data_IF_198116675892
#
_entry.id   IF_198116675892
#
_cell.length_a   1.000
_cell.length_b   1.000
_cell.length_c   1.000
_cell.angle_alpha   90.00
_cell.angle_beta   90.00
_cell.angle_gamma   90.00
#
_symmetry.space_group_name_H-M   'P 1'
#
loop_
_entity.id
_entity.type
_entity.pdbx_description
1 polymer ?
#
# COMPACT_ATOMS: atom_id res chain seq x y z
N UNK A 1 25.37 -22.48 -12.70
CA UNK A 1 24.45 -23.40 -12.50
C UNK A 1 23.66 -22.93 -11.14
N UNK A 2 23.54 -23.10 -10.31
CA UNK A 2 22.81 -22.75 -9.67
C UNK A 2 22.23 -21.70 -9.24
N UNK A 3 22.55 -20.30 -9.46
CA UNK A 3 22.63 -18.64 -9.94
C UNK A 3 21.28 -19.10 -10.75
N UNK A 4 21.77 -19.56 -12.08
CA UNK A 4 20.74 -19.73 -13.13
C UNK A 4 19.24 -20.62 -12.59
N UNK A 5 19.51 -21.45 -12.19
CA UNK A 5 18.40 -22.00 -11.42
C UNK A 5 17.34 -21.36 -10.59
N UNK A 6 18.16 -20.02 -10.00
CA UNK A 6 17.08 -19.68 -8.93
C UNK A 6 16.74 -18.62 -9.68
N UNK A 7 17.22 -17.97 -10.57
CA UNK A 7 16.62 -17.05 -11.43
C UNK A 7 15.55 -17.57 -12.59
N UNK A 8 15.27 -18.85 -12.66
CA UNK A 8 14.49 -19.12 -13.72
C UNK A 8 13.00 -19.63 -12.40
N UNK A 9 13.07 -19.87 -11.47
CA UNK A 9 12.26 -20.28 -10.64
C UNK A 9 11.55 -18.62 -10.02
N UNK A 10 12.12 -17.93 -10.02
CA UNK A 10 12.22 -16.38 -9.47
C UNK A 10 11.32 -15.99 -11.31
N UNK A 11 11.64 -15.99 -12.46
CA UNK A 11 10.79 -16.00 -13.59
C UNK A 11 9.35 -16.87 -13.65
N UNK A 12 9.31 -17.74 -13.44
CA UNK A 12 7.98 -19.03 -13.22
C UNK A 12 6.96 -18.18 -12.12
N UNK A 13 8.10 -18.12 -10.62
CA UNK A 13 6.83 -17.14 -9.92
C UNK A 13 6.55 -15.73 -10.77
N UNK A 14 7.14 -14.90 -11.19
CA UNK A 14 6.53 -13.19 -11.07
C UNK A 14 5.32 -13.84 -12.51
N UNK A 15 5.69 -14.94 -13.23
CA UNK A 15 5.04 -15.13 -14.16
C UNK A 15 3.30 -15.54 -13.90
N UNK A 16 3.57 -16.89 -12.56
CA UNK A 16 2.39 -17.28 -12.35
C UNK A 16 2.02 -16.04 -11.33
N UNK A 17 2.34 -14.89 -10.77
CA UNK A 17 2.06 -14.22 -10.06
C UNK A 17 0.91 -12.79 -10.97
N UNK A 18 1.48 -12.80 -12.24
CA UNK A 18 1.17 -12.03 -13.14
C UNK A 18 -0.59 -12.38 -13.91
N UNK A 19 -0.02 -14.20 -14.35
CA UNK A 19 -1.26 -14.91 -14.38
C UNK A 19 -2.58 -14.65 -13.55
N UNK A 20 -1.78 -15.03 -12.55
CA UNK A 20 -2.96 -14.79 -11.11
C UNK A 20 -3.83 -13.33 -10.85
N UNK A 21 -3.17 -12.11 -11.24
CA UNK A 21 -3.46 -10.70 -11.29
C UNK A 21 -4.54 -10.82 -12.09
N UNK A 22 -4.16 -11.25 -13.54
CA UNK A 22 -4.43 -10.86 -14.38
C UNK A 22 -6.09 -12.08 -14.39
N UNK A 23 -6.36 -13.25 -14.18
CA UNK A 23 -7.33 -13.27 -14.05
C UNK A 23 -8.21 -13.17 -12.78
N UNK A 24 -7.97 -12.67 -11.39
CA UNK A 24 -8.64 -11.66 -10.44
C UNK A 24 -8.99 -10.12 -11.20
N UNK A 25 -8.38 -9.73 -12.26
CA UNK A 25 -8.31 -8.45 -12.91
C UNK A 25 -9.63 -8.72 -13.97
N UNK A 26 -10.01 -9.68 -14.44
CA UNK A 26 -10.40 -10.25 -15.55
C UNK A 26 -11.78 -10.42 -14.97
N UNK A 27 -11.90 -11.37 -13.63
CA UNK A 27 -13.13 -11.59 -12.85
C UNK A 27 -14.08 -9.98 -12.50
N UNK A 28 -12.88 -8.98 -12.09
CA UNK A 28 -13.54 -7.87 -11.34
C UNK A 28 -14.52 -7.39 -12.27
N UNK A 29 -15.84 -7.21 -12.11
CA UNK A 29 -16.26 -6.51 -13.05
C UNK A 29 -16.36 -5.05 -13.13
N UNK A 30 -16.91 -4.16 -14.18
CA UNK A 30 -16.74 -3.12 -14.16
C UNK A 30 -18.12 -2.61 -12.81
N UNK A 31 -17.40 -1.23 -11.92
CA UNK A 31 -18.19 -1.44 -10.90
C UNK A 31 -18.09 0.07 -10.49
N UNK A 32 -19.35 0.53 -9.52
CA UNK A 32 -19.66 2.26 -9.55
C UNK A 32 -18.55 2.78 -10.37
N UNK A 33 -17.69 3.57 -9.47
CA UNK A 33 -16.99 4.95 -10.39
C UNK A 33 -16.38 4.86 -11.53
N UNK A 34 -16.67 3.33 -12.12
CA UNK A 34 -15.83 3.12 -13.41
C UNK A 34 -16.76 3.25 -14.84
N UNK A 35 -18.31 3.26 -14.18
CA UNK A 35 -19.13 3.51 -15.11
C UNK A 35 -19.51 5.69 -15.32
N UNK A 36 -19.06 6.07 -14.29
CA UNK A 36 -18.56 7.28 -14.04
C UNK A 36 -17.65 8.16 -15.17
N UNK A 37 -16.39 7.26 -14.88
CA UNK A 37 -15.20 7.37 -15.50
C UNK A 37 -15.23 7.25 -17.07
N UNK A 38 -15.66 6.88 -17.48
CA UNK A 38 -16.34 5.28 -19.06
C UNK A 38 -17.13 7.37 -19.65
N UNK A 39 -17.36 8.10 -19.03
CA UNK A 39 -17.77 8.87 -19.38
C UNK A 39 -17.33 10.60 -19.40
N UNK A 40 -17.38 11.43 -20.54
CA UNK A 40 -16.48 12.79 -20.64
C UNK A 40 -17.10 13.35 -19.32
N UNK A 41 -16.37 13.39 -18.30
CA UNK A 41 -16.61 14.12 -17.33
C UNK A 41 -17.75 15.30 -16.65
N UNK A 42 -18.84 14.98 -16.07
CA UNK A 42 -19.90 15.33 -16.51
C UNK A 42 -20.79 16.26 -17.44
N UNK A 43 -20.90 15.38 -18.67
CA UNK A 43 -21.55 15.55 -19.90
C UNK A 43 -22.20 14.06 -19.49
N UNK A 44 -21.67 13.35 -19.73
CA UNK A 44 -22.86 11.94 -19.67
C UNK A 44 -22.22 11.03 -21.02
N UNK A 45 -21.47 11.91 -22.38
CA UNK A 45 -21.38 11.25 -23.29
C UNK A 45 -20.07 10.52 -22.98
N UNK A 46 -19.94 9.40 -24.29
CA UNK A 46 -18.98 8.37 -23.85
C UNK A 46 -17.90 8.58 -24.58
N UNK A 47 -16.34 8.51 -23.61
CA UNK A 47 -15.48 8.63 -23.93
C UNK A 47 -15.09 8.02 -25.47
N UNK A 48 -14.48 8.30 -27.09
CA UNK A 48 -14.53 7.83 -27.98
C UNK A 48 -12.95 8.45 -28.34
N UNK A 49 -12.77 9.11 -28.22
CA UNK A 49 -11.02 9.77 -28.57
C UNK A 49 -10.20 10.01 -27.41
N UNK A 50 -9.13 9.77 -27.74
CA UNK A 50 -7.76 10.52 -27.04
C UNK A 50 -8.38 11.97 -26.15
N UNK A 51 -9.17 12.31 -27.74
CA UNK A 51 -9.07 14.44 -26.88
C UNK A 51 -10.15 14.09 -25.80
N UNK A 52 -10.97 12.95 -25.97
CA UNK A 52 -12.25 13.33 -24.86
C UNK A 52 -11.70 13.02 -23.44
N UNK A 53 -10.70 12.20 -23.36
CA UNK A 53 -9.60 11.85 -21.89
C UNK A 53 -8.85 12.93 -21.63
N UNK A 54 -8.33 13.97 -22.33
CA UNK A 54 -7.92 15.31 -21.96
C UNK A 54 -9.20 15.93 -21.38
N UNK A 55 -10.00 16.35 -22.65
CA UNK A 55 -11.13 17.33 -21.83
C UNK A 55 -11.60 16.58 -20.37
N UNK A 56 -12.06 15.38 -20.27
CA UNK A 56 -12.37 14.91 -19.19
C UNK A 56 -12.10 15.19 -17.91
N UNK A 57 -10.14 15.23 -18.32
CA UNK A 57 -8.85 15.86 -17.41
C UNK A 57 -9.14 16.79 -16.83
N UNK A 58 -9.28 17.85 -18.35
CA UNK A 58 -9.45 19.17 -17.57
C UNK A 58 -10.60 19.62 -16.57
N UNK A 59 -11.86 19.21 -17.28
CA UNK A 59 -12.79 19.10 -16.26
C UNK A 59 -12.70 18.29 -14.74
N UNK A 60 -12.27 17.52 -14.91
CA UNK A 60 -11.72 16.98 -13.57
C UNK A 60 -11.26 17.66 -12.28
N UNK A 61 -10.28 18.97 -13.16
CA UNK A 61 -9.12 19.71 -12.68
C UNK A 61 -9.87 20.47 -11.82
N UNK A 62 -11.02 21.48 -12.84
CA UNK A 62 -10.94 22.23 -12.57
C UNK A 62 -12.42 21.96 -11.65
N UNK A 63 -13.22 20.98 -11.29
CA UNK A 63 -14.39 20.39 -11.00
C UNK A 63 -14.32 19.86 -10.13
N UNK A 64 -13.41 18.69 -10.07
CA UNK A 64 -13.60 17.32 -8.59
C UNK A 64 -11.93 17.67 -7.45
N UNK A 65 -11.26 17.48 -8.57
CA UNK A 65 -9.33 17.83 -7.82
C UNK A 65 -8.47 17.37 -8.69
N UNK A 66 -7.36 17.40 -8.38
CA UNK A 66 -6.07 17.16 -8.26
C UNK A 66 -5.05 15.81 -9.16
N UNK A 67 -5.65 14.83 -8.85
CA UNK A 67 -5.45 13.69 -8.95
C UNK A 67 -5.33 13.40 -10.36
N UNK A 68 -4.55 13.79 -11.00
CA UNK A 68 -4.79 14.34 -12.95
C UNK A 68 -3.68 12.72 -13.00
N UNK A 69 -3.00 12.20 -12.81
CA UNK A 69 -2.38 10.92 -12.83
C UNK A 69 -3.31 9.52 -12.52
N UNK A 70 -3.88 9.66 -11.77
CA UNK A 70 -4.78 8.72 -11.46
C UNK A 70 -5.79 8.40 -12.46
N UNK A 71 -6.25 9.70 -12.58
CA UNK A 71 -7.19 9.89 -13.75
C UNK A 71 -7.12 9.64 -14.98
N UNK A 72 -5.75 10.35 -15.53
CA UNK A 72 -5.10 10.00 -16.76
C UNK A 72 -5.51 8.58 -16.95
N UNK A 73 -4.71 7.72 -15.98
CA UNK A 73 -4.69 5.93 -16.11
C UNK A 73 -6.50 5.45 -16.50
N UNK A 74 -7.27 5.59 -15.54
CA UNK A 74 -8.89 5.84 -15.41
C UNK A 74 -9.73 5.70 -17.09
N UNK A 75 -9.71 7.42 -17.27
CA UNK A 75 -10.26 7.62 -18.80
C UNK A 75 -9.15 7.05 -19.92
N UNK A 76 -8.09 6.83 -19.82
CA UNK A 76 -7.20 6.05 -21.19
C UNK A 76 -7.90 4.63 -20.98
N UNK A 77 -7.89 3.90 -19.96
CA UNK A 77 -8.26 2.12 -19.90
C UNK A 77 -9.55 2.18 -20.05
N UNK A 78 -10.33 3.11 -19.65
CA UNK A 78 -11.84 3.26 -20.52
C UNK A 78 -12.21 3.27 -21.57
N UNK A 79 -11.36 3.97 -22.37
CA UNK A 79 -11.55 4.54 -23.80
C UNK A 79 -11.09 3.13 -24.17
N UNK A 80 -9.89 2.48 -24.06
CA UNK A 80 -9.09 1.25 -24.72
C UNK A 80 -10.23 0.05 -24.38
N UNK A 81 -10.42 0.02 -23.38
CA UNK A 81 -11.59 -1.16 -22.84
C UNK A 81 -10.94 -2.09 -21.63
N UNK A 82 -11.65 -2.94 -21.24
CA UNK A 82 -11.43 -3.43 -19.46
C UNK A 82 -10.00 -3.85 -19.84
N UNK A 83 -10.26 -4.67 -21.05
CA UNK A 83 -8.80 -6.34 -21.48
C UNK A 83 -7.73 -6.09 -20.88
N UNK A 84 -7.60 -4.69 -22.00
CA UNK A 84 -6.24 -4.12 -21.98
C UNK A 84 -5.34 -3.60 -20.50
N UNK A 85 -6.89 -2.78 -19.99
CA UNK A 85 -6.29 -3.15 -18.42
C UNK A 85 -6.39 -3.56 -17.18
N UNK A 86 -6.58 -5.30 -17.68
CA UNK A 86 -6.45 -5.77 -17.02
C UNK A 86 -4.80 -6.72 -17.17
N UNK A 87 -4.75 -6.50 -18.60
CA UNK A 87 -3.31 -7.09 -18.50
C UNK A 87 -1.96 -6.22 -18.20
N UNK A 88 -2.80 -4.90 -18.29
CA UNK A 88 -1.37 -3.71 -17.58
C UNK A 88 -1.46 -3.72 -16.03
N UNK A 89 -2.56 -4.03 -15.31
CA UNK A 89 -3.01 -3.78 -14.14
C UNK A 89 -2.23 -4.96 -13.35
N UNK A 90 -2.47 -5.88 -14.14
CA UNK A 90 -1.33 -7.22 -13.56
C UNK A 90 -0.20 -7.12 -13.78
N UNK A 91 0.65 -6.51 -15.04
CA UNK A 91 1.70 -6.56 -15.05
C UNK A 91 2.70 -5.88 -13.64
N UNK A 92 1.43 -4.12 -13.85
CA UNK A 92 1.78 -2.77 -12.94
C UNK A 92 2.09 -3.48 -11.49
N UNK A 93 1.44 -4.90 -10.81
CA UNK A 93 1.39 -5.15 -9.12
C UNK A 93 2.91 -6.18 -9.56
N UNK A 94 2.63 -7.15 -10.37
CA UNK A 94 4.19 -7.56 -10.52
C UNK A 94 5.13 -6.91 -10.67
N UNK A 95 5.58 -5.81 -11.19
CA UNK A 95 6.37 -4.67 -11.47
C UNK A 95 6.51 -4.27 -9.87
N UNK A 96 5.49 -4.13 -8.98
CA UNK A 96 5.22 -3.65 -7.50
C UNK A 96 6.30 -4.13 -6.79
N UNK A 97 5.80 -5.83 -7.14
CA UNK A 97 6.70 -6.57 -5.97
C UNK A 97 8.01 -6.63 -6.39
N UNK A 98 8.58 -6.40 -7.57
CA UNK A 98 10.03 -6.46 -8.25
C UNK A 98 10.72 -4.83 -7.75
N UNK A 99 9.75 -4.08 -7.82
CA UNK A 99 10.31 -2.65 -7.31
C UNK A 99 10.36 -2.85 -5.49
N UNK A 100 9.47 -3.01 -5.11
CA UNK A 100 9.52 -3.79 -3.69
C UNK A 100 10.91 -4.41 -2.85
N UNK A 101 11.29 -5.53 -4.21
CA UNK A 101 12.27 -6.33 -3.80
C UNK A 101 13.49 -5.72 -4.18
N UNK A 102 13.81 -4.76 -5.21
CA UNK A 102 14.71 -3.63 -5.01
C UNK A 102 15.37 -2.81 -4.18
N UNK A 103 14.28 -2.64 -3.47
CA UNK A 103 14.27 -1.48 -2.12
C UNK A 103 14.36 -2.46 -0.68
N UNK A 104 14.27 -3.43 -0.85
CA UNK A 104 14.43 -4.26 0.64
C UNK A 104 16.09 -4.78 0.04
N UNK A 105 16.07 -5.25 -0.76
CA UNK A 105 17.58 -5.62 -1.25
C UNK A 105 18.93 -4.64 -1.27
N UNK A 106 18.60 -3.53 -1.83
CA UNK A 106 19.26 -1.98 -1.79
C UNK A 106 20.29 -2.72 -3.22
N UNK A 107 19.65 -3.46 -4.25
CA UNK A 107 20.17 -3.93 -4.98
C UNK A 107 19.40 -3.76 -6.58
N UNK A 108 19.70 -3.52 -7.66
CA UNK A 108 19.33 -3.94 -8.92
C UNK A 108 19.49 -5.08 -9.77
N UNK A 109 19.68 -5.82 -8.76
CA UNK A 109 20.06 -7.37 -9.17
C UNK A 109 18.69 -8.54 -8.55
N UNK A 110 18.65 -9.13 -9.39
CA UNK A 110 17.61 -10.15 -9.24
C UNK A 110 18.85 -11.53 -8.95
N UNK A 111 19.04 -11.99 -7.51
CA UNK A 111 19.74 -12.47 -6.95
C UNK A 111 18.59 -13.69 -6.53
N UNK A 112 18.93 -14.85 -6.16
CA UNK A 112 18.80 -15.79 -4.87
C UNK A 112 17.19 -15.54 -4.61
N UNK A 113 16.19 -14.43 -4.61
CA UNK A 113 15.59 -14.42 -3.89
C UNK A 113 14.23 -14.52 -3.67
N UNK A 114 13.95 -15.79 -4.19
CA UNK A 114 12.81 -16.08 -4.48
C UNK A 114 11.92 -16.56 -3.04
N UNK A 115 12.27 -16.46 -1.74
CA UNK A 115 11.48 -16.37 -0.41
C UNK A 115 11.43 -14.87 0.01
N UNK A 116 12.04 -14.49 -0.06
CA UNK A 116 12.10 -12.41 -0.12
C UNK A 116 10.73 -12.30 -1.12
N UNK A 117 10.85 -12.48 -1.97
CA UNK A 117 9.69 -12.10 -3.47
C UNK A 117 8.40 -12.59 -2.79
N UNK A 118 8.76 -13.98 -2.47
CA UNK A 118 7.19 -14.70 -2.07
C UNK A 118 6.78 -13.94 -0.81
N UNK A 119 7.72 -14.01 0.15
CA UNK A 119 7.05 -13.15 1.68
C UNK A 119 6.43 -11.48 1.19
N UNK A 120 7.05 -11.09 0.29
CA UNK A 120 6.66 -9.43 -0.02
C UNK A 120 5.56 -10.05 -0.34
N UNK A 121 5.32 -10.11 -1.44
CA UNK A 121 3.75 -10.77 -2.23
C UNK A 121 2.93 -11.81 -1.44
N UNK A 122 3.03 -12.49 -0.29
CA UNK A 122 2.17 -12.57 0.58
C UNK A 122 1.68 -11.29 1.75
N UNK A 123 2.66 -10.59 2.27
CA UNK A 123 2.82 -9.55 3.21
C UNK A 123 2.04 -8.53 1.99
N UNK A 124 2.30 -8.30 0.91
CA UNK A 124 1.26 -7.05 -0.03
C UNK A 124 -0.27 -7.71 0.43
N UNK A 125 -0.34 -8.73 0.25
CA UNK A 125 -1.90 -9.70 -0.21
C UNK A 125 -2.34 -9.69 1.71
N UNK A 126 -1.74 -10.06 2.33
CA UNK A 126 -2.05 -9.80 4.40
C UNK A 126 -2.49 -8.42 4.56
N UNK A 127 -1.29 -7.22 4.51
CA UNK A 127 -1.06 -5.97 5.03
C UNK A 127 -1.96 -5.41 4.38
N UNK A 128 -2.52 -5.39 3.19
CA UNK A 128 -3.30 -4.48 2.05
C UNK A 128 -4.88 -4.90 2.21
N UNK A 129 -5.04 -3.75 3.50
CA UNK A 129 -6.82 -3.92 3.75
C UNK A 129 -7.61 -3.84 2.23
N UNK A 130 -8.59 -4.11 1.92
CA UNK A 130 -9.10 -4.20 1.10
C UNK A 130 -8.48 -4.06 -0.47
N UNK A 131 -8.16 -5.05 -0.57
CA UNK A 131 -6.68 -5.55 -1.49
C UNK A 131 -7.47 -5.48 -3.08
N UNK A 132 -9.14 -5.89 -2.95
CA UNK A 132 -9.91 -5.92 -4.01
C UNK A 132 -10.00 -4.85 -4.97
N UNK A 133 -10.56 -3.93 -3.86
CA UNK A 133 -10.68 -2.11 -4.23
C UNK A 133 -8.97 -1.55 -4.56
N UNK A 134 -7.83 -2.08 -3.92
CA UNK A 134 -6.92 -1.49 -3.75
C UNK A 134 -6.39 -1.47 -5.07
N UNK A 135 -6.34 -2.96 -5.65
CA UNK A 135 -5.01 -3.82 -6.52
C UNK A 135 -5.87 -4.80 -7.95
N UNK A 136 -6.89 -4.55 -7.51
CA UNK A 136 -7.92 -5.45 -8.95
C UNK A 136 -9.06 -4.58 -9.01
N UNK A 137 -9.77 -3.73 -8.45
CA UNK A 137 -10.90 -2.38 -9.22
C UNK A 137 -10.07 -1.65 -9.67
N UNK A 138 -11.17 -1.63 -11.20
CA UNK A 138 -10.27 -0.57 -12.05
C UNK A 138 -10.12 1.34 -11.76
N UNK A 139 -10.86 1.66 -11.54
CA UNK A 139 -10.89 2.52 -10.50
C UNK A 139 -10.04 2.99 -9.12
N UNK A 140 -10.24 2.04 -8.45
CA UNK A 140 -9.13 1.96 -7.41
C UNK A 140 -7.91 1.72 -7.19
N UNK A 141 -7.70 0.45 -8.29
CA UNK A 141 -6.10 0.53 -8.62
C UNK A 141 -5.21 1.43 -9.36
N UNK A 142 -6.09 2.33 -10.31
CA UNK A 142 -5.37 3.42 -11.00
C UNK A 142 -5.10 4.33 -9.99
N UNK A 143 -5.88 4.64 -8.78
CA UNK A 143 -5.77 5.56 -7.88
C UNK A 143 -4.75 5.18 -6.62
N UNK A 144 -4.70 4.05 -6.22
CA UNK A 144 -3.97 3.28 -4.89
C UNK A 144 -2.79 2.56 -5.72
N UNK A 145 -2.63 1.14 -6.62
CA UNK A 145 -1.90 0.55 -7.01
C UNK A 145 -0.86 1.13 -7.55
N UNK A 146 -1.43 2.18 -9.08
CA UNK A 146 -0.73 2.49 -9.78
C UNK A 146 0.36 3.37 -9.64
N UNK A 147 -0.53 4.51 -8.80
CA UNK A 147 0.53 5.83 -8.10
C UNK A 147 1.16 4.70 -7.28
N UNK A 148 1.13 4.24 -6.42
CA UNK A 148 2.29 3.30 -5.09
C UNK A 148 3.01 3.21 -6.33
N UNK A 149 2.99 2.05 -7.19
CA UNK A 149 3.81 2.03 -7.97
C UNK A 149 4.91 3.41 -8.37
N UNK A 150 4.37 4.06 -8.66
CA UNK A 150 4.75 5.25 -9.29
C UNK A 150 5.71 5.51 -8.22
N UNK A 151 5.32 6.04 -7.68
CA UNK A 151 6.24 6.69 -6.06
C UNK A 151 7.01 5.31 -5.69
N UNK A 152 6.84 4.20 -5.17
CA UNK A 152 7.57 3.52 -5.42
C UNK A 152 8.94 3.70 -6.36
N UNK A 153 8.58 3.06 -7.27
CA UNK A 153 9.58 3.84 -8.69
C UNK A 153 10.81 4.53 -8.60
N UNK A 154 9.85 6.03 -8.60
CA UNK A 154 10.92 7.03 -8.13
C UNK A 154 11.52 7.25 -7.08
N UNK A 155 10.83 6.42 -5.52
CA UNK A 155 12.01 6.85 -4.68
C UNK A 155 12.90 6.04 -4.58
N UNK A 156 13.09 4.25 -5.81
CA UNK A 156 14.11 3.59 -5.52
C UNK A 156 15.38 4.27 -6.00
N UNK A 157 15.98 5.10 -6.48
CA UNK A 157 17.80 5.55 -6.89
C UNK A 157 17.48 6.47 -5.47
N UNK A 158 16.42 7.28 -4.94
CA UNK A 158 16.84 7.73 -3.29
C UNK A 158 17.31 6.60 -2.07
N UNK A 159 16.63 5.77 -2.29
CA UNK A 159 16.92 4.75 -1.25
C UNK A 159 18.38 3.74 -1.70
N UNK A 160 18.67 3.59 -2.76
CA UNK A 160 20.20 3.03 -3.69
C UNK A 160 21.03 3.74 -3.26
N UNK A 161 20.88 5.39 -3.46
CA UNK A 161 22.11 6.54 -3.18
C UNK A 161 21.67 6.03 -1.48
N UNK A 162 20.93 6.71 -0.89
CA UNK A 162 21.21 6.70 0.19
C UNK A 162 22.03 5.83 1.33
N UNK A 163 21.80 4.34 0.84
CA UNK A 163 22.06 3.21 1.49
C UNK A 163 23.93 2.89 0.91
N UNK A 164 24.49 3.78 0.06
CA UNK A 164 25.72 3.70 -0.40
C UNK A 164 25.80 2.64 -1.61
N UNK A 165 24.98 1.76 -1.97
CA UNK A 165 25.39 0.56 -2.86
C UNK A 165 25.36 1.63 -4.12
N UNK A 166 25.05 2.39 -4.17
CA UNK A 166 24.81 3.09 -5.90
C UNK A 166 25.19 4.47 -5.93
N UNK A 167 26.07 4.89 -6.56
CA UNK A 167 26.24 6.50 -6.65
C UNK A 167 25.95 6.89 -7.89
N UNK A 168 25.02 7.31 -8.12
CA UNK A 168 24.27 7.77 -9.45
C UNK A 168 25.13 9.03 -9.25
N UNK A 169 25.81 9.65 -10.28
CA UNK A 169 26.51 10.94 -10.34
C UNK A 169 25.91 11.78 -11.88
N UNK A 170 25.53 10.70 -12.63
CA UNK A 170 25.21 11.64 -14.22
C UNK A 170 23.61 11.96 -14.09
N UNK A 171 24.27 13.70 -14.87
CA UNK A 171 23.31 13.87 -14.83
C UNK A 171 22.16 13.96 -15.96
N UNK A 172 22.23 13.16 -16.47
CA UNK A 172 21.02 11.92 -17.44
C UNK A 172 20.10 11.56 -17.02
N UNK A 173 20.17 11.26 -14.85
CA UNK A 173 18.88 10.85 -14.48
C UNK A 173 18.21 12.17 -14.12
N UNK A 174 18.74 13.40 -14.41
CA UNK A 174 17.95 14.79 -14.17
C UNK A 174 16.45 14.70 -14.44
N UNK A 175 16.16 14.86 -15.93
CA UNK A 175 15.38 14.94 -16.66
C UNK A 175 13.93 13.69 -16.08
N UNK A 176 14.63 12.45 -16.05
CA UNK A 176 13.42 11.40 -15.56
C UNK A 176 12.86 11.22 -14.39
N UNK A 177 13.66 11.80 -13.33
CA UNK A 177 13.84 12.08 -11.87
C UNK A 177 12.49 13.68 -12.04
N UNK A 178 13.05 14.59 -12.78
CA UNK A 178 11.99 15.49 -12.53
C UNK A 178 10.94 15.21 -12.87
N UNK A 179 10.71 14.27 -13.85
CA UNK A 179 8.81 13.93 -14.95
C UNK A 179 8.66 12.79 -13.70
N UNK A 180 9.58 11.95 -13.30
CA UNK A 180 9.10 10.96 -12.53
C UNK A 180 8.45 11.79 -10.80
N UNK A 181 8.62 12.86 -10.36
CA UNK A 181 8.72 13.61 -9.38
C UNK A 181 7.38 13.61 -9.67
N UNK A 182 6.82 14.56 -10.41
CA UNK A 182 5.87 15.55 -11.10
C UNK A 182 4.51 14.25 -11.29
N UNK A 183 5.07 12.76 -11.69
CA UNK A 183 3.87 11.81 -11.46
C UNK A 183 4.05 11.46 -10.59
N UNK A 184 4.55 11.10 -9.88
CA UNK A 184 4.19 10.47 -8.15
C UNK A 184 4.15 11.17 -7.18
N UNK A 185 4.00 12.88 -7.56
CA UNK A 185 3.63 13.71 -6.80
C UNK A 185 2.06 14.06 -7.13
N UNK A 186 1.68 13.75 -8.18
CA UNK A 186 0.46 14.28 -8.87
C UNK A 186 -0.64 13.01 -8.84
N UNK A 187 -0.60 12.78 -8.03
CA UNK A 187 -1.09 11.17 -8.06
C UNK A 187 -2.62 11.05 -7.03
N UNK A 188 -2.19 10.93 -5.41
CA UNK A 188 -2.89 10.94 -4.60
C UNK A 188 -2.90 12.22 -3.78
N UNK A 189 -3.47 13.32 -3.13
CA UNK A 189 -3.29 14.31 -2.55
C UNK A 189 -2.64 13.26 -0.60
N UNK A 190 -2.73 12.52 0.05
CA UNK A 190 -1.92 11.92 0.88
C UNK A 190 -0.37 11.20 0.36
N UNK A 191 -0.68 10.49 -0.32
CA UNK A 191 0.64 10.43 -1.03
C UNK A 191 1.78 11.81 -1.12
N UNK A 192 1.26 12.42 -1.91
CA UNK A 192 2.25 13.42 -2.53
C UNK A 192 2.57 14.27 -1.56
N UNK A 193 2.25 14.54 -0.40
CA UNK A 193 2.98 15.44 0.61
C UNK A 193 3.89 14.82 1.47
N UNK A 194 3.86 13.40 1.98
CA UNK A 194 4.37 12.46 2.28
C UNK A 194 5.96 12.21 1.35
N UNK A 195 5.47 12.11 0.19
CA UNK A 195 6.61 11.78 -0.94
C UNK A 195 7.39 13.06 -1.33
N UNK A 196 7.14 14.08 -0.92
CA UNK A 196 7.59 15.53 -1.67
C UNK A 196 8.83 15.52 -0.55
N UNK A 197 8.00 15.62 1.21
CA UNK A 197 8.96 15.72 1.97
C UNK A 197 9.88 14.82 2.35
N UNK A 198 9.89 13.48 2.01
CA UNK A 198 10.69 12.51 2.31
C UNK A 198 12.17 12.79 1.16
N UNK A 199 11.73 13.26 -0.39
CA UNK A 199 12.81 13.16 -1.61
C UNK A 199 12.96 14.92 -1.10
N UNK A 200 12.90 15.90 -0.36
CA UNK A 200 13.37 16.83 0.25
C UNK A 200 14.25 16.68 1.02
N UNK A 201 13.92 15.81 2.39
CA UNK A 201 14.60 15.63 3.20
C UNK A 201 16.04 14.87 2.83
N UNK A 202 15.69 13.56 2.24
CA UNK A 202 16.86 12.74 1.28
C UNK A 202 17.63 14.05 0.53
N UNK A 203 17.35 14.59 -0.40
CA UNK A 203 18.18 15.69 -0.98
C UNK A 203 18.98 17.12 0.27
N UNK A 204 18.43 16.94 1.01
CA UNK A 204 19.36 17.77 2.14
C UNK A 204 19.94 16.70 3.26
N UNK A 205 19.91 15.76 3.15
CA UNK A 205 20.34 15.20 4.27
C UNK A 205 21.76 14.64 3.27
N UNK A 206 21.54 14.36 1.71
CA UNK A 206 22.96 13.95 1.22
C UNK A 206 23.76 15.23 0.50
N UNK A 207 22.97 16.67 0.79
CA UNK A 207 24.17 17.65 0.43
C UNK A 207 24.43 18.03 1.68
N UNK A 208 23.93 18.06 3.41
CA UNK A 208 25.23 18.06 4.10
C UNK A 208 25.94 16.66 4.59
N UNK A 209 25.65 15.84 3.90
CA UNK A 209 27.55 14.80 3.66
C UNK A 209 27.89 15.08 3.30
N UNK A 210 28.33 16.12 2.09
CA UNK A 210 28.86 16.58 1.12
C UNK A 210 28.49 16.05 -0.35
N UNK A 211 27.45 15.62 -0.56
CA UNK A 211 27.16 14.59 -1.67
C UNK A 211 26.10 15.32 -2.15
N UNK A 212 26.27 15.85 -3.57
CA UNK A 212 25.07 16.81 -4.23
C UNK A 212 24.99 16.39 -5.58
N UNK A 213 24.16 15.50 -5.87
CA UNK A 213 23.80 14.71 -6.79
C UNK A 213 22.52 15.71 -7.61
N UNK A 214 23.03 15.98 -8.86
CA UNK A 214 21.61 16.86 -9.39
C UNK A 214 20.29 16.76 -9.88
N UNK A 215 20.40 15.21 -9.81
CA UNK A 215 18.98 14.59 -9.77
C UNK A 215 18.32 14.71 -8.76
N UNK A 216 19.04 14.40 -7.84
CA UNK A 216 17.90 14.45 -6.47
C UNK A 216 17.44 15.85 -6.41
N UNK A 217 18.01 17.08 -6.51
CA UNK A 217 17.53 18.14 -7.05
C UNK A 217 15.75 18.19 -7.76
N UNK A 218 16.39 18.14 -9.02
CA UNK A 218 15.22 17.90 -9.93
C UNK A 218 14.07 16.70 -9.85
N UNK A 219 14.42 15.75 -9.22
CA UNK A 219 13.35 14.76 -8.62
C UNK A 219 12.51 15.40 -7.43
N UNK A 220 13.28 16.53 -6.47
CA UNK A 220 12.85 17.37 -5.48
C UNK A 220 11.79 18.52 -6.57
N UNK A 221 12.46 19.15 -6.85
CA UNK A 221 11.30 20.15 -7.79
C UNK A 221 10.48 19.55 -8.70
N UNK A 222 10.75 18.34 -9.27
CA UNK A 222 9.46 17.60 -9.27
C UNK A 222 8.42 17.10 -8.62
N UNK A 223 8.36 16.11 -7.80
CA UNK A 223 7.53 16.59 -6.91
C UNK A 223 6.82 17.47 -5.96
N UNK A 224 7.81 18.58 -5.76
CA UNK A 224 6.78 20.09 -5.58
C UNK A 224 6.25 20.46 -6.77
N UNK A 225 6.44 20.44 -7.61
CA UNK A 225 5.21 21.02 -9.06
C UNK A 225 4.42 20.20 -8.86
N UNK A 226 4.58 18.99 -9.13
CA UNK A 226 3.24 17.90 -8.86
C UNK A 226 2.58 17.66 -7.99
N UNK A 227 2.80 18.70 -6.21
CA UNK A 227 2.28 18.45 -5.27
C UNK A 227 1.81 19.71 -5.43
N UNK A 228 1.79 20.48 -5.84
CA UNK A 228 1.64 21.88 -5.93
C UNK A 228 0.32 21.64 -7.09
N UNK A 229 0.11 21.20 -8.49
CA UNK A 229 -0.67 20.61 -9.37
C UNK A 229 -1.94 19.87 -8.45
N UNK A 230 -1.50 19.08 -7.52
CA UNK A 230 -2.36 18.31 -7.14
C UNK A 230 -3.46 18.92 -5.87
N UNK A 231 -2.60 19.95 -5.13
CA UNK A 231 -3.15 20.33 -3.83
C UNK A 231 -4.15 21.69 -4.32
N UNK A 232 -3.01 22.24 -5.22
CA UNK A 232 -3.71 23.53 -5.22
C UNK A 232 -4.67 23.42 -7.04
N UNK A 233 -5.02 22.23 -7.42
CA UNK A 233 -6.50 22.13 -8.15
C UNK A 233 -8.01 23.06 -8.09
N UNK A 234 -8.09 23.46 -8.95
CA UNK A 234 -9.67 23.94 -8.42
C UNK A 234 -11.09 23.46 -7.87
N UNK A 235 -11.21 22.49 -8.60
CA UNK A 235 -11.51 21.55 -7.94
C UNK A 235 -11.38 20.73 -6.94
N UNK A 236 -10.69 20.62 -6.09
CA UNK A 236 -10.33 20.42 -4.74
C UNK A 236 -11.01 21.49 -3.87
N UNK A 237 -11.01 23.01 -4.02
CA UNK A 237 -11.88 24.45 -3.84
C UNK A 237 -13.46 24.34 -3.76
N UNK A 238 -13.40 23.77 -5.40
CA UNK A 238 -15.01 23.79 -5.53
C UNK A 238 -15.57 22.52 -4.68
N UNK A 239 -14.97 21.18 -4.51
CA UNK A 239 -15.55 20.60 -3.55
C UNK A 239 -15.26 20.49 -2.21
N UNK A 240 -14.75 21.48 -1.77
CA UNK A 240 -14.70 22.09 -0.30
C UNK A 240 -15.71 22.93 -0.18
N UNK A 241 -16.22 23.72 -0.75
CA UNK A 241 -17.03 24.73 -0.67
C UNK A 241 -18.61 23.64 -0.39
N UNK A 242 -18.49 22.82 -1.20
CA UNK A 242 -19.81 22.05 -1.52
C UNK A 242 -20.60 21.46 0.04
N UNK A 243 -19.13 21.05 1.29
CA UNK A 243 -18.85 20.49 2.00
C UNK A 243 -18.77 21.09 3.57
N UNK A 244 -18.98 22.72 3.14
CA UNK A 244 -19.19 23.83 4.16
C UNK A 244 -20.51 23.99 4.81
N UNK A 245 -21.42 23.09 4.82
CA UNK A 245 -22.97 23.37 5.50
C UNK A 245 -23.07 22.89 6.61
N UNK A 246 -21.38 21.72 7.28
CA UNK A 246 -21.47 20.90 8.61
C UNK A 246 -20.84 21.89 9.52
N UNK A 247 -20.97 21.06 10.67
CA UNK A 247 -20.56 22.43 11.58
C UNK A 247 -18.99 21.62 12.11
N UNK A 248 -18.18 22.68 12.22
CA UNK A 248 -17.14 22.31 12.35
C UNK A 248 -16.11 21.19 13.57
N UNK A 249 -17.29 21.14 14.27
CA UNK A 249 -17.40 19.62 15.46
C UNK A 249 -17.77 18.34 14.48
N UNK A 250 -18.49 18.12 13.99
CA UNK A 250 -18.87 17.40 12.52
C UNK A 250 -17.59 17.03 12.02
N UNK A 251 -17.03 17.94 11.62
CA UNK A 251 -15.62 17.82 11.03
C UNK A 251 -14.97 17.04 11.53
N UNK A 252 -14.73 17.67 12.70
CA UNK A 252 -13.36 17.12 13.68
C UNK A 252 -13.61 15.83 14.32
N UNK A 253 -15.48 15.56 14.68
CA UNK A 253 -15.67 13.71 15.16
C UNK A 253 -15.22 13.52 13.64
N UNK A 254 -16.05 13.48 13.10
CA UNK A 254 -15.62 12.45 11.48
C UNK A 254 -14.24 12.00 11.58
N UNK A 255 -13.29 12.79 11.55
CA UNK A 255 -11.83 12.92 11.51
C UNK A 255 -10.97 12.09 12.26
N UNK A 256 -11.59 12.20 13.47
CA UNK A 256 -11.24 11.45 14.66
C UNK A 256 -12.24 9.70 14.27
N UNK A 257 -13.40 9.68 13.90
CA UNK A 257 -13.97 8.24 13.50
C UNK A 257 -12.49 7.73 12.65
N UNK A 258 -12.71 8.18 10.99
CA UNK A 258 -12.08 7.83 10.08
C UNK A 258 -10.41 7.46 10.23
N UNK A 259 -9.84 8.25 11.61
CA UNK A 259 -8.31 7.40 12.15
C UNK A 259 -8.16 6.50 13.26
N UNK A 260 -9.33 6.31 13.74
CA UNK A 260 -9.99 5.50 14.59
C UNK A 260 -9.80 4.02 13.76
N UNK A 261 -10.99 4.12 12.91
CA UNK A 261 -11.25 2.92 11.59
C UNK A 261 -9.60 2.98 11.25
N UNK A 262 -8.67 3.67 10.46
CA UNK A 262 -7.47 3.47 10.05
C UNK A 262 -6.73 3.10 10.79
N UNK A 263 -6.82 3.00 12.35
CA UNK A 263 -6.14 1.94 13.40
C UNK A 263 -6.40 0.79 13.48
N UNK A 264 -7.68 0.36 12.96
CA UNK A 264 -8.08 -0.99 12.53
C UNK A 264 -7.85 -1.56 11.67
N UNK A 265 -7.47 -0.83 10.26
CA UNK A 265 -7.24 -1.73 9.21
C UNK A 265 -5.68 -1.62 9.37
N UNK A 266 -4.42 -1.10 10.13
CA UNK A 266 -3.17 -0.82 10.54
C UNK A 266 -2.46 -2.09 11.62
N UNK A 267 -3.63 -2.58 11.92
CA UNK A 267 -3.28 -3.82 12.70
C UNK A 267 -2.62 -4.89 12.26
N UNK A 268 -2.42 -5.03 10.89
CA UNK A 268 -1.71 -6.71 10.75
C UNK A 268 -0.55 -5.68 10.23
N UNK A 269 -0.02 -4.56 9.65
CA UNK A 269 1.07 -3.74 9.97
C UNK A 269 2.01 -3.61 11.16
N UNK A 270 0.85 -3.52 12.14
CA UNK A 270 1.23 -3.21 13.56
C UNK A 270 2.31 -4.55 13.79
N UNK A 271 1.28 -5.90 13.55
CA UNK A 271 2.08 -7.09 13.88
C UNK A 271 2.66 -7.71 12.95
N UNK A 272 2.88 -7.14 12.19
CA UNK A 272 4.55 -7.62 11.02
C UNK A 272 5.75 -7.00 11.91
N UNK A 273 5.43 -5.47 12.20
CA UNK A 273 6.74 -4.38 12.66
C UNK A 273 6.64 -5.00 13.92
N UNK A 274 5.88 -6.14 14.87
CA UNK A 274 6.76 -6.15 15.73
C UNK A 274 6.85 -7.88 15.72
N UNK A 275 6.65 -8.10 14.94
CA UNK A 275 7.41 -9.72 14.33
C UNK A 275 8.96 -9.54 13.83
N UNK A 276 9.02 -8.16 12.83
CA UNK A 276 10.33 -7.70 12.97
C UNK A 276 11.40 -6.88 13.78
N UNK A 277 10.99 -6.40 14.52
CA UNK A 277 11.74 -6.33 15.61
C UNK A 277 11.75 -7.40 16.56
N UNK A 278 11.13 -8.48 16.40
CA UNK A 278 11.63 -9.72 17.16
C UNK A 278 12.46 -10.25 16.18
N UNK A 279 12.88 -9.94 15.43
CA UNK A 279 13.97 -11.09 14.16
C UNK A 279 14.82 -9.79 14.77
N UNK A 280 14.80 -8.31 14.58
CA UNK A 280 16.08 -8.01 14.68
C UNK A 280 17.25 -8.27 15.92
N UNK A 281 15.93 -8.34 16.98
CA UNK A 281 16.71 -8.08 18.34
C UNK A 281 17.16 -10.16 18.62
N UNK A 282 16.98 -10.96 17.84
CA UNK A 282 17.37 -11.61 17.68
C UNK A 282 18.84 -11.88 17.25
N UNK A 283 18.56 -11.36 16.10
CA UNK A 283 20.05 -10.98 14.75
C UNK A 283 21.33 -10.30 15.83
N UNK A 284 20.33 -9.64 16.46
CA UNK A 284 21.34 -8.46 16.77
C UNK A 284 22.04 -9.45 17.70
N UNK A 285 21.41 -10.37 18.93
CA UNK A 285 22.08 -11.10 19.88
C UNK A 285 22.93 -12.16 19.21
N UNK A 286 22.30 -13.01 18.36
CA UNK A 286 23.71 -13.48 17.84
C UNK A 286 24.81 -13.12 17.05
N UNK A 287 24.64 -11.43 16.75
CA UNK A 287 26.09 -10.77 16.49
C UNK A 287 27.22 -10.47 17.45
N UNK A 288 26.22 -10.40 18.63
CA UNK A 288 26.84 -10.02 20.33
C UNK A 288 27.09 -11.51 20.44
N UNK A 289 27.22 -12.57 19.88
CA UNK A 289 27.52 -13.90 20.71
C UNK A 289 26.49 -13.96 21.71
N UNK A 290 25.62 -14.01 21.89
CA UNK A 290 24.60 -14.24 23.42
C UNK A 290 24.26 -15.31 22.83
N UNK A 291 23.97 -16.38 23.59
CA UNK A 291 23.44 -17.40 23.05
C UNK A 291 21.86 -17.65 23.80
N UNK A 292 21.61 -17.73 22.47
CA UNK A 292 19.56 -17.38 22.25
C UNK A 292 19.47 -19.36 22.60
N UNK A 293 19.00 -20.06 23.91
CA UNK A 293 18.12 -20.97 23.80
C UNK A 293 17.28 -20.54 23.00
N UNK A 294 16.67 -21.10 21.79
CA UNK A 294 15.35 -21.31 21.06
C UNK A 294 15.00 -22.52 21.28
N UNK A 295 13.33 -22.95 21.71
CA UNK A 295 13.00 -23.98 21.23
C UNK A 295 12.16 -23.57 20.28
N UNK A 296 12.64 -24.10 19.08
CA UNK A 296 11.64 -24.58 17.64
C UNK A 296 10.85 -25.53 17.90
N UNK A 297 9.26 -24.66 17.07
CA UNK A 297 8.26 -26.02 17.30
C UNK A 297 8.25 -26.33 15.86
N UNK A 298 8.22 -28.20 16.00
CA UNK A 298 7.90 -28.65 13.90
C UNK A 298 6.60 -27.86 13.69
N UNK A 299 6.61 -27.10 12.38
CA UNK A 299 5.52 -26.78 12.19
C UNK A 299 5.22 -25.82 10.51
N UNK A 300 6.52 -26.42 9.86
CA UNK A 300 6.36 -25.83 8.29
C UNK A 300 5.03 -25.69 7.94
N UNK A 301 4.90 -26.88 7.46
CA UNK A 301 3.48 -27.54 7.16
C UNK A 301 2.57 -26.64 7.69
N UNK A 302 2.15 -26.69 8.81
CA UNK A 302 0.92 -26.22 9.63
C UNK A 302 1.22 -24.59 9.52
N UNK A 303 1.84 -23.42 9.48
CA UNK A 303 2.13 -22.27 8.93
C UNK A 303 1.40 -22.25 7.64
N UNK A 304 1.91 -22.89 6.45
CA UNK A 304 1.03 -22.98 4.83
C UNK A 304 -0.04 -23.62 4.83
N UNK A 305 -0.39 -24.43 5.68
CA UNK A 305 -1.98 -25.15 5.80
C UNK A 305 -2.87 -23.99 6.25
N UNK A 306 -2.10 -23.24 7.45
CA UNK A 306 -2.76 -21.78 8.19
C UNK A 306 -2.96 -20.67 7.72
N UNK A 307 -1.95 -20.83 6.41
CA UNK A 307 -2.29 -19.66 5.68
C UNK A 307 -3.40 -20.00 4.91
N UNK A 308 -3.22 -20.91 3.81
CA UNK A 308 -4.39 -21.37 3.02
C UNK A 308 -5.67 -21.64 3.12
N UNK A 309 -5.79 -22.01 4.76
CA UNK A 309 -7.09 -22.24 5.26
C UNK A 309 -7.26 -20.62 5.37
N UNK A 310 -6.93 -19.88 6.31
CA UNK A 310 -7.52 -18.49 6.39
C UNK A 310 -7.81 -17.57 5.25
N UNK A 311 -7.08 -17.99 3.45
CA UNK A 311 -7.16 -17.47 2.73
C UNK A 311 -8.66 -18.20 1.96
N UNK A 312 -8.77 -19.69 2.60
CA UNK A 312 -9.85 -20.30 1.95
C UNK A 312 -11.12 -19.77 2.26
N UNK A 313 -10.89 -19.34 4.09
CA UNK A 313 -12.32 -19.14 4.74
C UNK A 313 -12.48 -17.59 4.50
N UNK A 314 -11.73 -16.66 4.21
CA UNK A 314 -11.71 -15.33 3.55
C UNK A 314 -12.66 -15.21 2.02
N UNK A 315 -11.66 -15.97 1.42
CA UNK A 315 -12.55 -16.17 -0.38
C UNK A 315 -13.71 -16.86 0.15
N UNK A 316 -14.12 -17.91 0.30
CA UNK A 316 -15.39 -19.05 0.31
C UNK A 316 -16.61 -18.58 1.57
N UNK A 317 -16.15 -17.70 2.37
CA UNK A 317 -16.94 -17.63 4.00
C UNK A 317 -17.35 -16.09 4.37
N UNK A 318 -16.14 -15.29 3.87
CA UNK A 318 -16.40 -14.31 4.01
C UNK A 318 -18.02 -13.29 3.69
N UNK A 319 -18.31 -13.40 2.68
CA UNK A 319 -19.29 -12.83 2.20
C UNK A 319 -20.66 -13.64 3.01
N UNK A 320 -20.50 -14.99 3.17
CA UNK A 320 -21.78 -15.41 3.87
C UNK A 320 -21.54 -15.19 5.55
N UNK A 321 -20.65 -15.11 6.17
CA UNK A 321 -20.53 -15.03 7.44
C UNK A 321 -21.04 -13.57 7.64
N UNK A 322 -20.65 -12.70 6.60
CA UNK A 322 -20.89 -11.00 6.34
C UNK A 322 -22.51 -10.82 7.05
N UNK A 323 -23.11 -11.65 5.70
CA UNK A 323 -24.68 -11.59 5.56
C UNK A 323 -25.42 -11.74 6.36
N UNK A 324 -24.75 -13.55 7.62
CA UNK A 324 -25.67 -14.26 8.37
C UNK A 324 -25.60 -13.06 9.34
N UNK A 325 -24.44 -12.37 9.42
CA UNK A 325 -24.31 -11.58 10.97
C UNK A 325 -25.13 -10.30 10.83
N UNK A 326 -24.95 -9.88 9.62
CA UNK A 326 -26.00 -8.36 9.20
C UNK A 326 -27.38 -8.59 9.89
N UNK A 327 -27.84 -9.77 9.25
CA UNK A 327 -29.37 -10.18 9.13
C UNK A 327 -29.74 -10.53 10.55
N UNK A 328 -28.51 -10.83 11.24
CA UNK A 328 -29.14 -11.66 12.75
C UNK A 328 -29.35 -10.77 13.49
N UNK A 329 -28.71 -9.24 13.27
CA UNK A 329 -27.99 -7.63 13.85
C UNK A 329 -29.60 -7.47 13.73
N UNK A 330 -29.76 -7.17 12.30
CA UNK A 330 -30.85 -6.81 11.88
C UNK A 330 -32.56 -7.06 12.59
N UNK A 331 -32.63 -8.26 12.22
CA UNK A 331 -33.82 -8.95 12.76
C UNK A 331 -33.93 -9.17 14.24
N UNK A 332 -32.67 -9.01 15.12
CA UNK A 332 -32.28 -9.48 16.86
C UNK A 332 -32.12 -8.24 17.23
N UNK A 333 -31.61 -6.57 16.88
CA UNK A 333 -31.82 -5.84 17.23
C UNK A 333 -32.05 -4.54 16.66
N UNK A 334 -32.23 -4.19 15.41
CA UNK A 334 -32.93 -3.17 15.11
C UNK A 334 -34.24 -3.40 14.58
N UNK A 335 -34.47 -4.25 14.22
CA UNK A 335 -36.30 -4.52 13.92
C UNK A 335 -37.07 -4.31 15.46
N UNK A 336 -36.22 -4.92 16.59
CA UNK A 336 -37.17 -4.99 17.89
C UNK A 336 -36.95 -3.52 18.19
N UNK A 337 -36.14 -2.67 18.16
CA UNK A 337 -35.94 -1.22 18.25
C UNK A 337 -36.71 0.06 17.26
N UNK A 338 -37.25 -0.76 15.88
CA UNK A 338 -37.89 0.33 15.35
C UNK A 338 -36.52 1.03 14.44
N UNK A 339 -35.95 0.54 14.58
CA UNK A 339 -34.67 1.16 13.56
C UNK A 339 -35.12 0.80 12.13
N UNK A 340 -35.95 0.84 11.60
CA UNK A 340 -35.85 -0.26 10.16
C UNK A 340 -35.94 0.37 8.71
N UNK A 341 -35.87 2.06 9.03
CA UNK A 341 -35.77 3.17 8.09
C UNK A 341 -34.96 2.54 6.91
N UNK A 342 -34.71 3.24 5.90
CA UNK A 342 -33.65 2.65 4.50
C UNK A 342 -32.16 3.13 4.84
N UNK A 343 -32.16 4.33 5.45
CA UNK A 343 -31.18 5.48 5.58
C UNK A 343 -30.60 4.52 6.96
N UNK A 344 -31.12 4.42 7.84
CA UNK A 344 -30.14 3.64 8.89
C UNK A 344 -29.69 2.38 8.68
N UNK A 345 -30.75 1.32 7.79
CA UNK A 345 -30.34 -0.25 7.36
C UNK A 345 -29.10 0.06 6.75
N UNK A 346 -29.04 0.81 5.39
CA UNK A 346 -28.24 1.19 4.64
C UNK A 346 -26.73 1.46 5.36
N UNK A 347 -27.07 2.53 6.31
CA UNK A 347 -25.68 3.12 7.05
C UNK A 347 -25.07 1.83 8.05
N UNK A 348 -26.13 1.06 8.52
CA UNK A 348 -25.53 -0.37 9.57
C UNK A 348 -25.08 -1.40 8.00
N UNK A 349 -25.48 -1.58 7.31
CA UNK A 349 -24.83 -2.66 6.24
C UNK A 349 -23.30 -2.29 6.14
N UNK A 350 -23.25 -1.02 5.75
CA UNK A 350 -22.21 -0.53 5.16
C UNK A 350 -20.78 -0.47 6.44
N UNK A 351 -21.63 0.05 7.73
CA UNK A 351 -20.54 -0.19 8.81
C UNK A 351 -20.14 -1.60 9.38
N UNK A 352 -21.11 -3.00 9.42
CA UNK A 352 -21.36 -4.12 9.29
C UNK A 352 -20.47 -4.58 8.49
N UNK A 353 -20.47 -4.43 7.20
CA UNK A 353 -19.59 -5.52 5.99
C UNK A 353 -18.60 -4.82 6.46
N UNK A 354 -18.29 -3.31 6.59
CA UNK A 354 -16.63 -3.07 6.99
C UNK A 354 -15.81 -4.22 8.16
N UNK A 355 -16.43 -3.75 9.47
CA UNK A 355 -16.14 -4.51 10.40
C UNK A 355 -15.83 -6.10 10.53
N UNK A 356 -16.54 -7.03 9.56
CA UNK A 356 -16.65 -8.12 9.20
C UNK A 356 -14.94 -8.54 8.88
N UNK A 357 -15.30 -7.54 7.56
CA UNK A 357 -13.77 -7.87 6.51
C UNK A 357 -12.55 -7.66 7.96
N UNK A 358 -13.02 -6.81 8.88
CA UNK A 358 -11.62 -6.33 9.83
C UNK A 358 -11.76 -7.81 10.55
N UNK A 359 -12.71 -8.17 11.53
CA UNK A 359 -13.04 -8.96 12.26
C UNK A 359 -11.98 -11.02 11.71
N UNK A 360 -12.76 -10.88 10.62
CA UNK A 360 -11.89 -12.28 9.95
C UNK A 360 -10.77 -11.69 9.25
N UNK A 361 -9.99 -10.41 8.69
CA UNK A 361 -8.86 -10.11 8.25
C UNK A 361 -7.88 -10.50 9.63
N UNK A 362 -8.17 -9.75 10.69
CA UNK A 362 -7.74 -10.00 11.82
C UNK A 362 -7.41 -11.41 12.83
N UNK A 363 -8.59 -12.33 12.83
CA UNK A 363 -8.55 -13.02 13.06
C UNK A 363 -7.58 -14.72 12.28
N UNK A 364 -7.19 -14.16 10.85
CA UNK A 364 -6.27 -14.81 10.02
C UNK A 364 -5.00 -14.16 10.27
N UNK A 365 -5.03 -13.07 9.93
CA UNK A 365 -2.93 -12.59 10.40
C UNK A 365 -2.70 -12.76 11.46
N UNK A 366 -3.62 -12.29 13.17
CA UNK A 366 -3.22 -12.83 14.28
C UNK A 366 -2.83 -14.41 14.02
N UNK A 367 -3.49 -15.23 13.55
CA UNK A 367 -3.25 -16.69 13.31
C UNK A 367 -1.86 -16.80 12.69
N UNK A 368 -1.63 -16.26 11.75
CA UNK A 368 -0.36 -16.33 10.93
C UNK A 368 0.70 -15.82 11.43
N UNK A 369 1.06 -14.35 12.54
CA UNK A 369 1.40 -14.36 13.04
C UNK A 369 1.99 -14.99 14.46
N UNK A 370 1.30 -15.85 14.65
CA UNK A 370 1.17 -16.89 15.99
C UNK A 370 2.21 -17.87 15.56
N UNK A 371 1.80 -18.60 14.30
CA UNK A 371 2.43 -19.46 13.79
C UNK A 371 4.39 -19.04 13.65
N UNK A 372 4.37 -18.04 13.13
CA UNK A 372 5.55 -17.18 12.57
C UNK A 372 6.11 -16.99 13.35
N UNK A 373 5.79 -16.68 15.26
CA UNK A 373 6.21 -16.82 16.07
C UNK A 373 6.70 -18.20 16.60
N UNK A 374 6.18 -19.05 16.46
CA UNK A 374 6.37 -20.31 16.47
C UNK A 374 7.36 -21.13 16.07
N UNK A 375 7.27 -20.83 14.78
CA UNK A 375 8.59 -21.89 13.90
C UNK A 375 9.77 -20.87 14.09
N UNK A 376 9.54 -19.53 14.34
CA UNK A 376 10.81 -18.97 14.21
C UNK A 376 11.39 -18.79 15.79
N UNK A 377 11.13 -19.27 16.65
CA UNK A 377 11.56 -19.67 18.10
C UNK A 377 11.33 -18.10 18.42
N UNK A 378 10.17 -17.19 18.22
CA UNK A 378 10.43 -15.82 18.58
C UNK A 378 9.48 -15.44 20.02
N UNK A 379 9.49 -16.95 20.51
CA UNK A 379 8.37 -16.55 21.76
C UNK A 379 8.48 -15.40 22.31
N UNK A 380 7.60 -15.45 23.50
CA UNK A 380 8.20 -14.29 24.71
C UNK A 380 9.41 -14.53 25.59
N UNK A 381 9.14 -16.31 25.54
CA UNK A 381 9.86 -17.00 26.78
C UNK A 381 11.60 -16.92 26.36
N UNK A 382 11.83 -16.80 24.96
CA UNK A 382 13.26 -17.02 24.38
C UNK A 382 13.55 -15.74 24.52
N UNK A 383 12.53 -14.59 23.73
CA UNK A 383 13.29 -13.04 24.01
C UNK A 383 13.01 -12.52 25.07
N UNK A 384 12.75 -13.22 26.42
CA UNK A 384 13.14 -12.17 27.35
C UNK A 384 14.23 -11.81 27.82
N UNK A 385 14.83 -12.97 28.46
CA UNK A 385 16.81 -12.25 28.58
C UNK A 385 17.13 -11.84 27.66
N UNK A 386 16.77 -11.69 26.71
CA UNK A 386 17.69 -10.74 25.26
C UNK A 386 16.93 -9.46 25.19
N UNK A 387 16.45 -9.22 25.98
CA UNK A 387 15.37 -7.75 26.18
C UNK A 387 15.47 -7.03 27.34
N UNK A 388 16.26 -8.08 27.96
CA UNK A 388 17.65 -7.23 29.17
C UNK A 388 18.37 -7.05 29.34
N UNK A 389 19.07 -7.50 28.35
CA UNK A 389 20.09 -7.36 27.66
C UNK A 389 20.46 -6.79 26.56
N UNK A 390 19.98 -6.69 25.95
CA UNK A 390 20.31 -5.18 24.84
C UNK A 390 19.34 -4.23 25.26
N UNK A 391 18.27 -4.55 25.57
CA UNK A 391 17.37 -3.09 25.63
C UNK A 391 16.97 -2.18 23.57
N UNK A 392 16.01 -1.49 23.75
CA UNK A 392 15.32 -0.89 22.97
C UNK A 392 16.66 0.29 22.10
N UNK A 393 17.40 0.60 22.82
CA UNK A 393 18.39 1.21 22.10
C UNK A 393 19.74 1.20 21.57
N UNK A 394 19.89 -0.35 21.98
CA UNK A 394 20.95 -0.93 21.33
C UNK A 394 20.46 -1.37 19.90
N UNK A 395 19.14 -1.54 20.04
CA UNK A 395 18.64 -2.05 18.64
C UNK A 395 18.00 -1.18 18.12
N UNK A 396 17.85 -0.19 18.08
CA UNK A 396 17.91 0.92 17.32
C UNK A 396 18.61 1.62 16.83
N UNK A 397 20.11 1.67 17.59
CA UNK A 397 21.38 1.78 16.70
C UNK A 397 22.04 1.37 15.98
N UNK A 398 22.09 -0.15 16.19
CA UNK A 398 22.02 -1.02 15.54
C UNK A 398 21.67 -1.44 13.79
N UNK A 399 20.51 -0.85 13.82
CA UNK A 399 20.06 -0.71 12.95
C UNK A 399 19.10 0.78 12.31
N UNK A 400 20.12 1.60 11.44
CA UNK A 400 19.56 2.51 10.89
C UNK A 400 18.77 3.04 10.24
N UNK A 401 18.00 1.19 9.18
CA UNK A 401 16.93 1.77 8.40
C UNK A 401 15.45 1.77 9.31
N UNK A 402 15.91 1.32 10.57
CA UNK A 402 14.43 1.54 11.33
C UNK A 402 14.48 3.28 11.83
N UNK A 403 14.81 4.34 11.57
CA UNK A 403 14.68 5.28 11.26
C UNK A 403 14.14 6.02 10.16
N UNK A 404 14.37 5.28 8.98
CA UNK A 404 13.40 5.56 7.91
C UNK A 404 12.46 4.81 8.12
N UNK A 405 12.33 3.77 8.33
CA UNK A 405 10.76 3.19 8.51
C UNK A 405 10.08 3.50 9.11
N UNK A 406 10.35 4.21 10.60
CA UNK A 406 9.84 5.29 11.49
C UNK A 406 9.53 6.60 10.83
N UNK A 407 10.32 7.40 10.18
CA UNK A 407 9.96 8.64 9.66
C UNK A 407 8.61 8.42 8.31
N UNK A 408 8.66 7.29 7.96
CA UNK A 408 8.05 6.56 6.91
C UNK A 408 6.36 6.87 7.68
N UNK A 409 6.36 6.15 8.45
CA UNK A 409 4.92 5.73 9.20
C UNK A 409 4.63 6.88 9.88
N UNK A 410 5.36 7.69 10.24
CA UNK A 410 5.10 9.07 11.21
C UNK A 410 4.83 9.93 9.91
N UNK A 411 5.48 10.15 8.74
CA UNK A 411 4.70 11.02 8.00
C UNK A 411 3.69 10.48 7.11
N UNK A 412 3.40 9.46 6.78
CA UNK A 412 2.06 8.47 6.72
C UNK A 412 0.76 9.04 7.84
N UNK A 413 1.17 8.91 8.74
CA UNK A 413 0.21 9.01 9.54
C UNK A 413 -0.22 10.54 10.16
N UNK A 414 0.53 11.20 10.13
CA UNK A 414 0.46 12.76 10.46
C UNK A 414 0.14 13.20 8.97
N UNK A 415 0.07 12.60 8.05
CA UNK A 415 -0.78 13.24 6.21
C UNK A 415 -2.04 12.78 6.49
N UNK A 416 -2.31 12.40 7.53
CA UNK A 416 -4.30 11.00 7.43
C UNK A 416 -4.73 12.34 8.06
N UNK A 417 -3.80 12.67 9.29
CA UNK A 417 -4.67 13.85 10.31
C UNK A 417 -5.21 15.26 9.96
#
# INVERSE_FOLDING_TARGET
MKEAKGLGTMAVFLVGLFVLMYVLNAWMPMYRDDYIAAVIWKTGDHLQSVQDVFLSLDRYYFMHGGRLVSFFVQFFFLLYGKFWFNIFNAAVFTAMMVCMYFHVVRSLRLKDGLPLLAALTAFSWLCISHFGEIAIWMCGSAVYLWTGFFTALFLLPYNLQLTGNYQFSSAKLALPMLLGGMIAACSVENLTVTTTLLVWGCSIYCWRKGTRPFWMWAGSVGSLVGTAFCLLAPGNFVRYVSDQDRALLFHFANQISANLEMLLYMLPVLLVLVLAWRILLLDLAHREGIKVSQTFTEGKHQVMLGVIVCFAVSFFCGGILANGLEQLIVWGILTPLGLTDEITLSHFANTMSGFEEVVIYWLGVSYVYLQAIRVLGLSKRNLRPLRAQLGWKKVWQAYPELHYAAALIALAFLNNL
#
